data_IF_474000878857
#
_entry.id   IF_474000878857
#
_cell.length_a   1.000
_cell.length_b   1.000
_cell.length_c   1.000
_cell.angle_alpha   90.00
_cell.angle_beta   90.00
_cell.angle_gamma   90.00
#
_symmetry.space_group_name_H-M   'P 1'
#
loop_
_entity.id
_entity.type
_entity.pdbx_description
1 polymer ?
#
# COMPACT_ATOMS: atom_id res chain seq x y z
N UNK A 1 -19.74 6.58 -1.21
CA UNK A 1 -19.06 6.18 0.01
C UNK A 1 -17.43 6.56 0.25
N UNK A 2 -16.79 7.11 1.43
CA UNK A 2 -15.92 7.01 1.23
C UNK A 2 -15.85 6.51 2.98
N UNK A 3 -14.67 5.44 2.52
CA UNK A 3 -14.15 4.83 4.59
C UNK A 3 -12.78 5.25 4.77
N UNK A 4 -11.94 5.65 5.75
CA UNK A 4 -10.94 5.41 6.30
C UNK A 4 -10.92 5.32 7.19
N UNK A 5 -9.41 3.66 7.39
CA UNK A 5 -9.50 3.38 8.42
C UNK A 5 -7.91 2.49 8.28
N UNK A 6 -7.91 2.12 9.83
CA UNK A 6 -6.29 1.37 9.91
C UNK A 6 -6.10 0.24 9.27
N UNK A 7 -5.01 0.08 8.80
CA UNK A 7 -4.52 -1.34 8.25
C UNK A 7 -3.81 -2.30 9.32
N UNK A 8 -4.89 -2.83 9.73
CA UNK A 8 -4.58 -4.16 10.35
C UNK A 8 -3.46 -4.74 9.92
N UNK A 9 -2.32 -5.48 10.57
CA UNK A 9 -1.82 -6.96 10.28
C UNK A 9 -2.17 -7.76 9.71
N UNK A 10 -2.50 -8.89 9.21
CA UNK A 10 -3.18 -10.30 8.77
C UNK A 10 -2.31 -11.28 8.35
N UNK A 11 -0.97 -10.63 7.38
CA UNK A 11 0.09 -11.26 6.95
C UNK A 11 1.64 -10.73 7.29
N UNK A 12 1.77 -10.23 7.92
CA UNK A 12 2.57 -9.44 8.42
C UNK A 12 2.76 -10.12 10.16
N UNK A 13 4.04 -10.55 10.38
CA UNK A 13 4.46 -10.83 12.21
C UNK A 13 4.07 -10.08 13.20
N UNK A 14 4.14 -9.20 12.88
CA UNK A 14 3.69 -7.96 13.69
C UNK A 14 2.00 -8.16 14.19
N UNK A 15 1.83 -7.24 15.47
CA UNK A 15 0.62 -7.47 16.12
C UNK A 15 -0.15 -5.86 15.21
N UNK A 16 0.41 -5.01 15.22
CA UNK A 16 -0.41 -3.83 14.75
C UNK A 16 0.68 -3.01 13.79
N UNK A 17 0.69 -2.01 13.05
CA UNK A 17 1.81 -0.66 12.27
C UNK A 17 0.78 0.62 13.10
N UNK A 18 0.70 0.35 14.56
CA UNK A 18 0.44 1.49 15.56
C UNK A 18 -0.04 2.91 14.64
N UNK A 19 -0.86 3.00 13.82
CA UNK A 19 -1.73 3.40 12.97
C UNK A 19 -0.59 4.28 12.05
N UNK A 20 0.03 3.88 11.92
CA UNK A 20 1.21 4.53 10.59
C UNK A 20 0.64 3.91 9.37
N UNK A 21 -0.17 3.21 9.28
CA UNK A 21 -1.28 2.82 7.88
C UNK A 21 -2.78 2.70 8.04
N UNK A 22 -2.98 3.59 6.44
CA UNK A 22 -4.54 3.45 6.60
C UNK A 22 -4.78 3.57 5.47
N UNK A 23 -6.23 2.49 5.31
CA UNK A 23 -6.82 2.55 3.90
C UNK A 23 -7.72 3.39 3.69
N UNK A 24 -7.87 4.30 2.56
CA UNK A 24 -8.33 4.94 2.12
C UNK A 24 -9.72 4.05 0.94
N UNK A 25 -10.98 3.83 1.62
CA UNK A 25 -11.26 3.16 0.55
C UNK A 25 -12.53 3.93 -0.20
N UNK A 26 -12.83 3.99 -1.27
CA UNK A 26 -13.82 4.14 -2.12
C UNK A 26 -14.71 2.85 -2.77
N UNK A 27 -15.97 3.28 -3.47
CA UNK A 27 -16.87 2.16 -4.67
C UNK A 27 -15.58 1.90 -5.21
N UNK A 28 -14.62 2.78 -6.06
CA UNK A 28 -13.76 2.16 -7.21
C UNK A 28 -12.57 1.66 -7.09
N UNK A 29 -11.49 2.46 -6.07
CA UNK A 29 -10.67 2.62 -5.43
C UNK A 29 -10.60 2.18 -4.00
N UNK A 30 -9.07 1.52 -3.56
CA UNK A 30 -8.44 1.20 -2.25
C UNK A 30 -6.79 1.83 -2.80
N UNK A 31 -6.95 2.88 -1.80
CA UNK A 31 -5.39 3.37 -1.45
C UNK A 31 -4.46 3.18 -0.34
N UNK A 32 -3.52 2.57 -0.07
CA UNK A 32 -2.69 2.68 1.08
C UNK A 32 -2.44 4.34 1.54
N UNK A 33 -2.24 4.96 2.71
CA UNK A 33 -1.45 5.95 3.18
C UNK A 33 -0.34 5.14 4.04
N UNK A 34 0.96 5.61 3.88
CA UNK A 34 1.64 5.15 4.77
C UNK A 34 2.48 6.16 5.26
N UNK A 35 2.51 6.56 6.83
CA UNK A 35 2.68 7.69 7.69
C UNK A 35 1.44 8.62 6.96
N UNK A 36 2.29 9.29 6.13
CA UNK A 36 1.57 10.91 6.00
C UNK A 36 1.36 10.77 4.07
N UNK A 37 1.99 10.12 3.47
CA UNK A 37 2.28 9.67 2.23
C UNK A 37 1.14 9.02 1.52
N UNK A 38 0.45 9.16 0.92
CA UNK A 38 -0.25 7.98 -0.36
C UNK A 38 0.78 7.11 -1.29
N UNK A 39 0.38 5.72 -0.92
CA UNK A 39 1.62 5.28 -1.48
C UNK A 39 1.19 5.08 -2.72
N UNK A 40 0.26 3.99 -2.55
CA UNK A 40 -0.13 2.94 -3.99
C UNK A 40 -1.91 3.55 -4.02
N UNK A 41 -2.61 2.72 -4.62
CA UNK A 41 -4.07 2.48 -5.46
C UNK A 41 -3.97 1.53 -6.14
N UNK A 42 -4.94 0.91 -5.64
CA UNK A 42 -5.97 -0.10 -6.03
C UNK A 42 -7.24 0.18 -7.10
N UNK A 43 -7.10 0.00 -8.19
CA UNK A 43 -8.65 0.28 -9.04
C UNK A 43 -9.20 -1.44 -9.23
N UNK A 44 -10.52 -1.40 -8.25
CA UNK A 44 -11.26 -2.41 -8.74
C UNK A 44 -11.84 -2.71 -9.48
N UNK A 45 -12.29 -1.97 -10.64
CA UNK A 45 -12.80 -1.53 -11.46
C UNK A 45 -11.98 -2.66 -12.65
N UNK A 46 -10.36 -2.05 -12.57
CA UNK A 46 -9.51 -2.38 -13.88
C UNK A 46 -8.43 -3.61 -13.01
N UNK A 47 -8.85 -3.48 -11.90
CA UNK A 47 -7.82 -4.73 -11.45
C UNK A 47 -6.56 -4.33 -11.56
N UNK A 48 -5.93 -3.33 -11.34
CA UNK A 48 -4.65 -2.57 -11.67
C UNK A 48 -4.32 -2.03 -10.43
N UNK A 49 -3.04 -2.12 -9.94
CA UNK A 49 -1.64 -1.28 -9.33
C UNK A 49 -1.38 -0.04 -9.34
N UNK A 50 -1.58 0.96 -8.69
CA UNK A 50 -0.93 2.00 -9.47
C UNK A 50 -0.38 2.65 -8.24
N UNK A 51 1.14 2.89 -8.15
CA UNK A 51 2.34 3.92 -7.26
C UNK A 51 1.89 5.23 -7.60
N UNK A 52 1.24 6.29 -6.52
CA UNK A 52 1.13 7.44 -6.64
C UNK A 52 2.48 8.10 -5.76
N UNK A 53 3.16 7.69 -5.08
CA UNK A 53 4.31 8.25 -4.49
C UNK A 53 5.46 7.94 -5.64
N UNK A 54 6.02 9.11 -6.20
CA UNK A 54 7.16 8.97 -6.81
C UNK A 54 8.71 9.44 -6.09
N UNK A 55 8.25 9.58 -5.13
CA UNK A 55 10.26 9.55 -4.04
C UNK A 55 10.60 8.24 -3.24
N UNK A 56 11.85 8.31 -3.74
CA UNK A 56 12.28 6.58 -3.75
C UNK A 56 12.53 6.76 -2.27
N UNK A 57 12.50 7.41 -1.65
CA UNK A 57 12.98 7.91 -0.15
C UNK A 57 11.88 7.67 0.73
N UNK A 58 10.85 7.61 0.36
CA UNK A 58 9.24 7.37 0.97
C UNK A 58 9.43 5.47 0.85
N UNK A 59 9.98 4.76 -0.22
CA UNK A 59 10.29 3.43 -0.02
C UNK A 59 10.82 3.16 1.25
N UNK A 60 10.80 3.32 2.63
CA UNK A 60 11.16 2.62 4.03
C UNK A 60 11.34 1.50 4.09
N UNK A 61 11.95 0.58 4.48
CA UNK A 61 11.76 -1.23 5.13
C UNK A 61 9.82 -1.59 5.78
N UNK A 62 9.88 0.10 6.29
CA UNK A 62 8.05 -0.27 7.05
C UNK A 62 6.83 0.17 6.15
N UNK A 63 7.44 0.83 4.96
CA UNK A 63 6.97 1.14 4.02
C UNK A 63 6.75 0.11 3.08
N UNK A 64 7.65 -0.77 3.18
CA UNK A 64 7.43 -1.81 1.66
C UNK A 64 6.65 -2.59 2.82
N UNK A 65 6.41 -2.91 3.98
CA UNK A 65 5.60 -3.87 4.80
C UNK A 65 4.38 -3.83 4.75
N UNK A 66 3.83 -2.62 5.25
CA UNK A 66 2.94 -1.76 4.80
C UNK A 66 1.85 -2.28 3.29
N UNK A 67 2.70 -2.14 2.25
CA UNK A 67 2.74 -2.27 0.51
C UNK A 67 2.73 -3.48 0.59
N UNK A 68 3.28 -4.46 1.12
CA UNK A 68 3.01 -5.88 1.20
C UNK A 68 1.71 -6.85 1.72
N UNK A 69 1.50 -5.86 2.86
CA UNK A 69 0.62 -6.24 3.43
C UNK A 69 -0.95 -5.72 2.65
N UNK A 70 -0.41 -4.48 2.18
CA UNK A 70 -2.21 -3.80 1.17
C UNK A 70 -2.14 -5.09 0.32
N UNK A 71 -0.97 -5.42 -0.33
CA UNK A 71 -1.31 -6.39 -1.73
C UNK A 71 -1.64 -7.66 -1.67
N UNK A 72 -1.41 -8.13 -0.67
CA UNK A 72 -1.66 -9.66 0.07
C UNK A 72 -3.51 -9.51 0.56
N UNK A 73 -3.89 -8.35 1.51
CA UNK A 73 -5.04 -7.85 1.61
C UNK A 73 -6.05 -7.71 0.40
N UNK A 74 -5.95 -7.05 -0.21
CA UNK A 74 -6.77 -6.53 -1.15
C UNK A 74 -6.48 -6.64 -2.64
N UNK A 75 -5.47 -7.48 -3.04
CA UNK A 75 -5.34 -7.82 -4.10
C UNK A 75 -4.87 -9.14 -5.04
N UNK A 76 -4.97 -9.58 -5.64
CA UNK A 76 -4.15 -10.79 -5.90
C UNK A 76 -2.61 -10.55 -6.59
N UNK A 77 -2.11 -9.91 -6.09
CA UNK A 77 -0.60 -9.14 -7.10
C UNK A 77 0.45 -10.22 -5.56
N UNK A 78 1.39 -10.55 -6.07
CA UNK A 78 2.33 -10.89 -5.37
C UNK A 78 2.89 -10.09 -3.79
N UNK A 79 3.91 -10.26 -3.34
CA UNK A 79 4.31 -9.09 -2.30
C UNK A 79 6.05 -8.52 -3.58
N UNK A 80 5.98 -7.39 -3.02
CA UNK A 80 7.06 -6.62 -4.13
C UNK A 80 7.93 -6.21 -3.21
N UNK A 81 9.59 -6.52 -3.58
CA UNK A 81 10.81 -6.09 -3.00
C UNK A 81 10.82 -4.68 -3.46
N UNK A 82 11.89 -3.61 -2.74
CA UNK A 82 11.82 -2.22 -2.85
C UNK A 82 12.53 -2.17 -3.85
N UNK A 83 13.65 -3.10 -4.61
CA UNK A 83 14.43 -2.93 -6.37
C UNK A 83 13.00 -2.84 -7.27
N UNK A 84 12.08 -3.69 -6.66
CA UNK A 84 10.64 -3.93 -7.88
C UNK A 84 10.12 -2.60 -7.80
N UNK A 85 9.54 -1.78 -6.49
CA UNK A 85 8.82 -0.93 -6.17
C UNK A 85 9.62 0.46 -6.90
N UNK A 86 10.81 0.83 -6.77
CA UNK A 86 11.89 1.81 -7.36
C UNK A 86 11.45 1.39 -8.90
N UNK A 87 11.97 0.63 -9.77
CA UNK A 87 11.94 -0.13 -11.03
C UNK A 87 10.59 0.26 -11.35
N UNK A 88 9.55 0.33 -10.90
CA UNK A 88 7.97 0.84 -11.09
C UNK A 88 8.00 2.29 -11.55
N UNK A 89 8.76 2.83 -10.69
CA UNK A 89 8.67 4.02 -10.34
C UNK A 89 9.69 4.94 -11.36
N UNK A 90 10.42 4.11 -11.69
CA UNK A 90 11.78 4.83 -12.68
C UNK A 90 13.04 5.54 -11.46
N UNK A 91 13.23 4.68 -10.49
CA UNK A 91 14.21 5.25 -9.76
C UNK A 91 15.23 4.11 -9.52
#
# INVERSE_FOLDING_TARGET
MLNIYELFPRYDARKSFYGKAQIIETSKTIKLKSYDTIILQYSKQNKTIKFLCRDPWAFSQTTNRHINEFLKQFTNASPLTKKEILKSIGA
#
